data_IF_613284956614
#
_entry.id   IF_613284956614
#
_cell.length_a   1.000
_cell.length_b   1.000
_cell.length_c   1.000
_cell.angle_alpha   90.00
_cell.angle_beta   90.00
_cell.angle_gamma   90.00
#
_symmetry.space_group_name_H-M   'P 1'
#
loop_
_entity.id
_entity.type
_entity.pdbx_description
1 polymer ?
#
# COMPACT_ATOMS: atom_id res chain seq x y z
N UNK A 1 -22.09 -0.34 -13.58
CA UNK A 1 -21.35 0.78 -13.35
C UNK A 1 -20.70 1.04 -12.31
N UNK A 2 -19.47 1.25 -12.52
CA UNK A 2 -18.53 1.49 -11.06
C UNK A 2 -18.07 3.16 -11.49
N UNK A 3 -17.82 3.55 -10.23
CA UNK A 3 -17.05 4.86 -10.29
C UNK A 3 -15.60 5.20 -9.61
N UNK A 4 -15.51 4.16 -9.65
CA UNK A 4 -14.19 3.90 -9.27
C UNK A 4 -12.96 4.04 -10.47
N UNK A 5 -12.08 4.89 -9.39
CA UNK A 5 -10.97 5.35 -10.46
C UNK A 5 -10.03 4.30 -11.21
N UNK A 6 -9.43 3.93 -12.47
CA UNK A 6 -8.39 3.39 -12.63
C UNK A 6 -7.46 4.08 -13.19
N UNK A 7 -6.15 3.17 -13.38
CA UNK A 7 -4.77 3.04 -14.09
C UNK A 7 -4.20 1.74 -14.50
N UNK A 8 -3.14 2.32 -15.10
CA UNK A 8 -2.99 1.08 -15.92
C UNK A 8 -0.85 0.15 -15.65
N UNK A 9 -0.46 -0.01 -14.72
CA UNK A 9 0.93 -0.23 -15.13
C UNK A 9 1.05 -1.26 -15.86
N UNK A 10 2.71 -1.47 -16.13
CA UNK A 10 2.39 -2.25 -17.56
C UNK A 10 4.64 -2.71 -17.84
N UNK A 11 4.70 -3.30 -16.78
CA UNK A 11 5.89 -3.77 -16.55
C UNK A 11 6.36 -4.87 -17.66
N UNK A 12 7.19 -4.78 -18.52
CA UNK A 12 7.42 -5.85 -19.42
C UNK A 12 6.53 -6.15 -20.33
N UNK A 13 5.47 -5.33 -20.63
CA UNK A 13 4.53 -5.06 -21.62
C UNK A 13 3.65 -5.94 -20.91
N UNK A 14 3.11 -6.13 -20.14
CA UNK A 14 1.96 -6.96 -19.07
C UNK A 14 1.33 -5.50 -18.22
N UNK A 15 -0.47 -5.75 -18.82
CA UNK A 15 -0.81 -4.61 -18.81
C UNK A 15 -1.20 -4.96 -16.85
N UNK A 16 -1.35 -4.39 -16.10
CA UNK A 16 -2.10 -4.76 -14.69
C UNK A 16 -2.76 -3.42 -14.50
N UNK A 17 -4.21 -3.51 -14.76
CA UNK A 17 -5.24 -2.31 -14.27
C UNK A 17 -5.32 -2.72 -13.14
N UNK A 18 -5.27 -0.88 -12.27
CA UNK A 18 -5.69 -1.41 -10.84
C UNK A 18 -6.51 -0.02 -10.56
N UNK A 19 -6.86 -0.29 -9.51
CA UNK A 19 -8.47 0.34 -9.09
C UNK A 19 -8.75 1.03 -7.89
N UNK A 20 -8.73 2.18 -7.57
CA UNK A 20 -9.44 2.75 -6.53
C UNK A 20 -9.87 2.10 -5.75
N UNK A 21 -9.79 2.02 -4.21
CA UNK A 21 -10.35 1.29 -3.47
C UNK A 21 -12.05 1.68 -2.82
N UNK A 22 -12.53 0.60 -3.10
CA UNK A 22 -14.07 0.58 -2.91
C UNK A 22 -13.94 0.93 -1.27
N UNK A 23 -15.24 1.97 -0.65
CA UNK A 23 -15.64 1.90 0.68
C UNK A 23 -15.02 0.50 1.21
N UNK A 24 -16.03 -0.16 1.24
CA UNK A 24 -16.01 -2.04 1.50
C UNK A 24 -14.47 -2.47 1.43
N UNK A 25 -13.61 -2.03 0.22
CA UNK A 25 -12.29 -2.98 0.06
C UNK A 25 -11.10 -1.97 0.98
N UNK A 26 -11.96 -0.52 1.14
CA UNK A 26 -10.69 0.10 2.24
C UNK A 26 -11.17 -0.11 4.05
N UNK A 27 -12.52 -0.29 4.18
CA UNK A 27 -12.39 -0.53 5.66
C UNK A 27 -12.05 -2.49 5.82
N UNK A 28 -12.08 -3.53 4.91
CA UNK A 28 -10.92 -4.72 4.83
C UNK A 28 -9.82 -4.32 4.93
N UNK A 29 -9.04 -3.09 4.21
CA UNK A 29 -7.66 -2.76 3.95
C UNK A 29 -7.33 -2.72 5.74
N UNK A 30 -7.96 -1.27 6.06
CA UNK A 30 -8.03 -0.80 7.67
C UNK A 30 -7.83 -2.41 8.70
N UNK A 31 -9.36 -2.89 8.46
CA UNK A 31 -9.49 -4.37 8.88
C UNK A 31 -7.95 -5.32 9.43
N UNK A 32 -7.36 -5.08 7.80
CA UNK A 32 -6.23 -6.40 8.16
C UNK A 32 -4.79 -5.46 8.99
N UNK A 33 -4.60 -4.62 8.46
CA UNK A 33 -4.00 -4.11 9.14
C UNK A 33 -3.82 -3.79 10.45
N UNK A 34 -5.17 -3.76 10.91
CA UNK A 34 -4.92 -3.98 12.52
C UNK A 34 -4.59 -5.11 13.15
N UNK A 35 -5.53 -6.31 12.65
CA UNK A 35 -5.29 -7.19 12.47
C UNK A 35 -3.38 -8.22 12.57
N UNK A 36 -3.15 -7.35 11.42
CA UNK A 36 -1.49 -8.00 11.41
C UNK A 36 -0.80 -7.67 12.69
N UNK A 37 -0.87 -6.28 13.36
CA UNK A 37 -0.42 -5.73 14.43
C UNK A 37 -0.65 -6.07 15.88
N UNK A 38 -1.93 -7.06 16.01
CA UNK A 38 -2.23 -7.29 17.38
C UNK A 38 -1.42 -8.30 18.13
N UNK A 39 -0.66 -9.00 17.24
CA UNK A 39 -0.15 -10.34 18.00
C UNK A 39 1.48 -9.49 17.69
N UNK A 40 1.99 -8.74 17.71
CA UNK A 40 3.36 -8.15 17.15
C UNK A 40 3.80 -7.59 18.85
N UNK A 41 5.04 -8.15 18.99
CA UNK A 41 5.43 -7.44 20.76
C UNK A 41 5.69 -6.62 20.28
N UNK A 42 6.05 -5.19 21.35
CA UNK A 42 5.66 -3.97 21.42
C UNK A 42 7.55 -3.22 21.74
N UNK A 43 7.87 -4.23 23.02
CA UNK A 43 9.26 -4.12 23.88
C UNK A 43 9.83 -4.83 22.97
N UNK A 44 11.44 -4.60 23.79
CA UNK A 44 12.02 -5.78 24.05
C UNK A 44 12.25 -6.11 22.82
N UNK A 45 12.76 -5.26 21.81
CA UNK A 45 13.11 -5.90 20.13
C UNK A 45 14.27 -4.88 20.04
N UNK A 46 14.96 -5.87 19.69
CA UNK A 46 16.49 -5.58 18.77
C UNK A 46 16.10 -4.31 17.62
N UNK A 47 17.09 -3.25 17.04
CA UNK A 47 16.90 -3.07 15.93
C UNK A 47 16.73 -3.88 14.73
N UNK A 48 17.34 -5.02 14.80
CA UNK A 48 17.42 -6.24 13.40
C UNK A 48 16.06 -6.94 13.84
N UNK A 49 15.31 -6.93 14.68
CA UNK A 49 13.88 -7.62 15.23
C UNK A 49 12.78 -6.64 14.58
N UNK A 50 12.95 -4.84 15.00
CA UNK A 50 12.31 -4.25 14.39
C UNK A 50 11.98 -3.80 13.27
N UNK A 51 13.16 -3.84 11.86
CA UNK A 51 13.65 -3.33 11.22
C UNK A 51 13.13 -5.00 10.36
N UNK A 52 13.40 -6.13 10.25
CA UNK A 52 12.57 -7.60 10.16
C UNK A 52 10.89 -7.44 10.36
N UNK A 53 10.02 -6.93 11.37
CA UNK A 53 9.28 -6.46 11.47
C UNK A 53 8.41 -5.94 10.58
N UNK A 54 9.16 -4.32 10.70
CA UNK A 54 8.90 -3.12 9.15
C UNK A 54 8.39 -3.56 8.14
N UNK A 55 9.50 -4.62 7.76
CA UNK A 55 9.59 -4.77 6.21
C UNK A 55 8.75 -6.14 5.69
N UNK A 56 8.40 -7.01 6.83
CA UNK A 56 6.93 -8.00 6.70
C UNK A 56 5.93 -7.20 6.64
N UNK A 57 5.99 -5.87 7.33
CA UNK A 57 4.56 -5.38 7.64
C UNK A 57 4.25 -4.48 6.24
N UNK A 58 5.21 -3.99 5.89
CA UNK A 58 4.98 -3.19 4.58
C UNK A 58 4.82 -4.17 3.66
N UNK A 59 5.43 -5.04 3.32
CA UNK A 59 4.96 -6.06 2.28
C UNK A 59 3.53 -6.81 2.36
N UNK A 60 3.58 -6.90 3.46
CA UNK A 60 1.72 -7.49 3.29
C UNK A 60 0.81 -6.44 3.19
N UNK A 61 0.89 -5.48 4.00
CA UNK A 61 0.68 -3.87 3.42
C UNK A 61 -0.05 -3.86 2.01
N UNK A 62 1.36 -3.84 1.42
CA UNK A 62 1.23 -3.50 0.30
C UNK A 62 0.67 -4.48 -1.22
N UNK A 63 0.88 -5.72 -0.26
CA UNK A 63 0.10 -7.48 -1.32
C UNK A 63 -1.46 -6.68 -1.12
N UNK A 64 -1.70 -6.18 0.06
CA UNK A 64 -3.30 -6.77 0.71
C UNK A 64 -3.97 -5.44 -0.41
N UNK A 65 -3.15 -4.08 -0.82
CA UNK A 65 -3.63 -3.09 -1.76
C UNK A 65 -3.92 -3.41 -2.90
N UNK A 66 -3.01 -4.12 -3.52
CA UNK A 66 -2.98 -4.64 -4.35
C UNK A 66 -3.78 -5.65 -4.84
N UNK A 67 -4.20 -6.70 -3.88
CA UNK A 67 -4.85 -7.70 -4.09
C UNK A 67 -6.84 -7.31 -3.91
N UNK A 68 -6.40 -5.79 -2.88
CA UNK A 68 -8.14 -5.46 -2.83
C UNK A 68 -8.34 -4.74 -3.98
N UNK A 69 -7.30 -4.31 -4.59
CA UNK A 69 -7.92 -3.35 -6.26
C UNK A 69 -8.10 -4.32 -7.20
N UNK A 70 -6.97 -5.21 -7.25
CA UNK A 70 -7.52 -6.20 -8.65
C UNK A 70 -9.07 -6.78 -8.32
N UNK A 71 -9.66 -7.56 -6.92
CA UNK A 71 -10.48 -7.04 -6.35
C UNK A 71 -12.11 -6.87 -7.20
N UNK A 72 -11.65 -5.77 -7.23
CA UNK A 72 -12.49 -4.30 -7.39
C UNK A 72 -13.13 -5.17 -8.99
N UNK A 73 -12.32 -5.44 -9.99
CA UNK A 73 -12.72 -6.13 -10.53
C UNK A 73 -12.69 -7.47 -11.68
N UNK A 74 -12.16 -8.28 -10.84
CA UNK A 74 -12.27 -9.49 -10.86
C UNK A 74 -13.41 -10.45 -11.52
N UNK A 75 -12.65 -11.04 -12.65
CA UNK A 75 -14.02 -11.68 -13.23
C UNK A 75 -14.70 -12.87 -12.70
N UNK A 76 -14.01 -13.93 -11.95
CA UNK A 76 -14.61 -14.57 -11.12
C UNK A 76 -14.64 -14.33 -9.53
N UNK A 77 -15.08 -12.90 -9.33
CA UNK A 77 -15.80 -12.12 -8.19
C UNK A 77 -14.68 -12.37 -6.90
N UNK A 78 -13.06 -13.28 -7.11
CA UNK A 78 -12.31 -13.37 -5.79
C UNK A 78 -12.04 -12.18 -4.62
N UNK A 79 -12.33 -12.65 -3.63
CA UNK A 79 -12.25 -11.23 -2.18
C UNK A 79 -10.40 -11.22 -2.62
N UNK A 80 -9.86 -9.85 -2.11
CA UNK A 80 -8.86 -9.73 -2.02
C UNK A 80 -8.07 -10.38 -1.34
N UNK A 81 -8.41 -11.41 -0.09
CA UNK A 81 -7.94 -12.26 0.68
C UNK A 81 -7.36 -13.35 -0.04
N UNK A 82 -8.43 -13.82 -1.07
CA UNK A 82 -8.57 -14.36 -1.97
C UNK A 82 -6.96 -14.20 -2.59
N UNK A 83 -6.95 -13.40 -3.61
CA UNK A 83 -6.45 -13.09 -4.39
C UNK A 83 -4.46 -12.95 -3.64
N UNK A 84 -4.75 -12.85 -2.60
CA UNK A 84 -3.25 -11.79 -1.91
C UNK A 84 -2.42 -12.88 -1.65
N UNK A 85 -2.50 -14.08 -1.39
CA UNK A 85 -1.59 -15.20 -1.54
C UNK A 85 -0.92 -14.91 -2.95
N UNK A 86 -1.60 -15.07 -4.00
CA UNK A 86 -0.85 -14.74 -5.48
C UNK A 86 0.10 -13.89 -5.46
N UNK A 87 -0.63 -12.64 -5.16
CA UNK A 87 0.34 -11.47 -5.12
C UNK A 87 1.52 -11.37 -4.29
N UNK A 88 1.60 -12.00 -3.20
CA UNK A 88 2.80 -12.70 -2.68
C UNK A 88 3.95 -13.25 -3.75
N UNK A 89 3.25 -13.98 -3.86
CA UNK A 89 4.40 -15.29 -4.83
C UNK A 89 5.04 -14.55 -5.95
N UNK A 90 3.85 -13.70 -6.62
CA UNK A 90 4.04 -13.76 -8.27
C UNK A 90 4.78 -11.94 -8.26
N UNK A 91 4.71 -11.11 -7.69
CA UNK A 91 5.06 -9.66 -7.27
C UNK A 91 6.47 -10.05 -6.88
N UNK A 92 7.35 -9.25 -7.71
CA UNK A 92 8.67 -8.91 -7.16
C UNK A 92 8.06 -7.72 -6.32
N UNK A 93 9.19 -7.15 -5.55
CA UNK A 93 9.56 -6.25 -4.07
C UNK A 93 9.42 -4.82 -5.27
N UNK A 94 9.69 -4.68 -6.07
CA UNK A 94 9.71 -3.24 -6.76
C UNK A 94 8.18 -2.97 -7.79
N UNK A 95 8.25 -4.56 -8.22
CA UNK A 95 6.49 -4.15 -9.01
C UNK A 95 5.46 -3.69 -7.68
N UNK A 96 5.79 -4.83 -6.49
CA UNK A 96 4.94 -4.51 -5.59
C UNK A 96 4.77 -2.88 -5.15
N UNK A 97 6.15 -2.83 -4.61
CA UNK A 97 5.78 -1.20 -4.20
C UNK A 97 5.07 0.01 -5.04
N UNK A 98 5.94 -0.61 -6.58
CA UNK A 98 4.94 0.47 -7.23
C UNK A 98 3.59 -0.03 -7.66
N UNK A 99 2.89 -0.98 -8.04
CA UNK A 99 1.43 -1.37 -7.83
C UNK A 99 0.81 -0.64 -6.53
N UNK A 100 1.27 -0.45 -5.38
CA UNK A 100 0.95 -0.37 -4.72
C UNK A 100 0.98 1.73 -4.20
N UNK A 101 2.21 1.89 -4.37
CA UNK A 101 2.13 3.59 -4.82
C UNK A 101 0.83 3.67 -5.21
N UNK A 102 0.80 3.40 -6.56
CA UNK A 102 -0.69 3.54 -7.50
C UNK A 102 -1.70 3.44 -6.97
N UNK A 103 -2.00 2.55 -6.34
CA UNK A 103 -3.49 2.28 -5.64
C UNK A 103 -3.92 3.02 -4.54
N UNK A 104 -2.38 3.78 -3.45
CA UNK A 104 -2.79 4.50 -2.59
C UNK A 104 -3.17 6.18 -3.44
N UNK A 105 -2.32 5.99 -4.81
CA UNK A 105 -2.82 7.73 -5.01
C UNK A 105 -4.05 7.26 -6.00
N UNK A 106 -4.20 6.35 -6.30
CA UNK A 106 -5.86 6.33 -6.75
C UNK A 106 -6.79 6.59 -5.38
N UNK A 107 -6.53 6.20 -4.57
CA UNK A 107 -7.54 5.90 -3.55
C UNK A 107 -7.79 7.41 -2.67
N UNK A 108 -6.69 7.92 -2.41
CA UNK A 108 -5.84 9.27 -1.74
C UNK A 108 -5.47 8.88 -0.61
N UNK A 109 -4.51 8.00 -0.35
CA UNK A 109 -4.30 7.88 0.66
C UNK A 109 -2.48 7.55 0.54
N UNK A 110 -2.44 9.45 -0.18
CA UNK A 110 -0.68 9.56 -0.40
C UNK A 110 -0.28 9.53 1.41
N UNK A 111 0.91 8.93 1.65
CA UNK A 111 1.84 9.32 3.08
C UNK A 111 2.13 10.82 3.21
N UNK A 112 1.64 11.19 4.40
CA UNK A 112 2.38 12.40 4.60
C UNK A 112 3.31 12.81 4.60
N UNK A 113 4.49 11.93 4.22
CA UNK A 113 5.92 12.31 4.54
C UNK A 113 5.88 12.70 2.74
N UNK A 114 5.38 11.89 2.15
CA UNK A 114 5.47 12.46 0.66
C UNK A 114 5.40 14.25 -0.33
N UNK A 115 4.62 14.34 0.88
CA UNK A 115 3.90 15.74 0.67
C UNK A 115 5.39 16.96 1.60
N UNK A 116 5.81 16.54 2.10
CA UNK A 116 6.82 17.29 3.21
C UNK A 116 8.47 17.31 2.94
N UNK A 117 8.66 16.55 1.70
CA UNK A 117 9.82 16.62 1.93
C UNK A 117 9.97 17.55 0.73
N UNK A 118 9.26 18.52 0.86
CA UNK A 118 10.02 19.25 -0.10
C UNK A 118 9.39 20.22 0.37
N UNK A 119 9.66 19.68 1.58
CA UNK A 119 9.76 21.30 2.31
C UNK A 119 10.61 21.56 3.01
N UNK A 120 10.49 20.98 3.19
CA UNK A 120 11.05 21.29 3.34
C UNK A 120 11.52 21.43 4.24
N UNK A 121 11.76 21.51 3.58
CA UNK A 121 11.92 22.47 4.43
C UNK A 121 12.27 23.17 3.96
N UNK A 122 12.22 23.12 4.29
CA UNK A 122 12.07 23.58 4.58
C UNK A 122 12.30 24.18 4.98
N UNK A 123 12.17 23.87 5.22
CA UNK A 123 12.42 25.03 5.98
C UNK A 123 12.31 24.96 6.51
N UNK A 124 12.47 24.86 6.49
CA UNK A 124 12.55 25.78 6.99
C UNK A 124 12.64 25.92 7.04
N UNK A 125 12.83 25.94 7.04
CA UNK A 125 12.93 26.54 7.30
C UNK A 125 12.39 26.70 7.61
N UNK A 126 12.69 27.10 7.99
CA UNK A 126 13.21 27.83 7.99
C UNK A 126 12.66 28.56 8.40
N UNK A 127 12.77 28.02 8.76
CA UNK A 127 12.78 28.12 8.87
C UNK A 127 13.06 28.87 9.35
N UNK A 128 12.43 28.83 9.23
CA UNK A 128 12.75 28.92 9.83
C UNK A 128 12.91 29.67 10.18
N UNK A 129 12.80 29.47 10.04
CA UNK A 129 13.00 29.46 10.02
C UNK A 129 13.14 30.39 10.20
N UNK A 130 12.94 30.20 10.09
CA UNK A 130 13.21 31.02 10.39
C UNK A 130 12.82 31.85 10.50
N UNK A 131 13.18 31.26 10.35
CA UNK A 131 12.87 31.46 10.45
C UNK A 131 12.98 32.00 10.48
#
# INVERSE_FOLDING_TARGET
>A
MTYLKKDTLNPDGENIHLFELSAFSRMTYIEFMVEERKSLPTDGLTPDENFKIATLLTMRDQAMLVALSLSEADDEQREGKEIFPEIMRKYPPGLLGSAALMVRMLSGMVPPVITETEETIEEDAPDLEKS
#
